data_IF_335819432656
#
_entry.id   IF_335819432656
#
_cell.length_a   1.000
_cell.length_b   1.000
_cell.length_c   1.000
_cell.angle_alpha   90.00
_cell.angle_beta   90.00
_cell.angle_gamma   90.00
#
_symmetry.space_group_name_H-M   'P 1'
#
loop_
_entity.id
_entity.type
_entity.pdbx_description
1 polymer ?
#
# COMPACT_ATOMS: atom_id res chain seq x y z
N UNK A 1 19.50 -5.58 -4.27
CA UNK A 1 19.26 -4.62 -5.17
C UNK A 1 18.65 -3.75 -4.73
N UNK A 2 18.84 -1.79 -4.94
CA UNK A 2 18.74 -1.18 -4.25
C UNK A 2 17.18 -0.80 -4.90
N UNK A 3 15.79 -0.16 -4.16
CA UNK A 3 14.58 -0.05 -4.21
C UNK A 3 14.56 1.04 -5.23
N UNK A 4 13.77 1.02 -6.08
CA UNK A 4 13.29 2.27 -7.36
C UNK A 4 11.88 2.73 -6.90
N UNK A 5 11.89 4.21 -6.87
CA UNK A 5 11.04 5.43 -5.98
C UNK A 5 10.85 6.08 -7.23
N UNK A 6 9.58 6.30 -8.00
CA UNK A 6 9.49 7.48 -8.75
C UNK A 6 8.37 8.36 -7.74
N UNK A 7 8.86 9.58 -8.26
CA UNK A 7 8.53 11.18 -7.53
C UNK A 7 7.99 12.05 -8.31
N UNK A 8 6.59 11.95 -8.39
CA UNK A 8 5.69 12.49 -9.26
C UNK A 8 5.33 13.51 -8.77
N UNK A 9 5.71 14.69 -8.91
CA UNK A 9 4.78 16.32 -8.66
C UNK A 9 5.37 17.24 -9.62
N UNK A 10 4.62 17.84 -10.05
CA UNK A 10 5.04 19.36 -10.75
C UNK A 10 6.00 20.53 -10.66
N UNK A 11 6.34 20.60 -9.12
CA UNK A 11 6.89 21.37 -7.90
C UNK A 11 8.22 20.62 -8.46
N UNK A 12 8.81 21.40 -9.37
CA UNK A 12 10.58 20.81 -9.18
C UNK A 12 11.25 20.57 -7.60
N UNK A 13 11.18 21.80 -7.09
CA UNK A 13 11.99 21.64 -5.89
C UNK A 13 11.70 20.62 -4.96
N UNK A 14 10.35 20.34 -4.97
CA UNK A 14 9.64 19.30 -4.23
C UNK A 14 10.83 18.28 -4.63
N UNK A 15 10.17 17.70 -5.89
CA UNK A 15 10.44 16.98 -6.46
C UNK A 15 12.58 16.52 -6.06
N UNK A 16 13.33 17.94 -6.45
CA UNK A 16 14.68 17.73 -5.99
C UNK A 16 14.78 17.36 -4.39
N UNK A 17 13.88 17.85 -3.50
CA UNK A 17 14.17 18.12 -1.93
C UNK A 17 14.15 16.53 -1.40
N UNK A 18 12.67 15.96 -1.93
CA UNK A 18 12.78 14.26 -1.58
C UNK A 18 13.13 13.09 -2.37
N UNK A 19 13.84 13.35 -3.75
CA UNK A 19 14.71 12.80 -4.46
C UNK A 19 16.33 12.68 -3.45
N UNK A 20 17.05 13.99 -3.66
CA UNK A 20 17.85 13.99 -1.86
C UNK A 20 17.84 13.34 -0.94
N UNK A 21 16.53 13.08 -0.83
CA UNK A 21 16.71 12.43 0.98
C UNK A 21 16.53 10.59 0.84
N UNK A 22 15.97 10.38 -0.85
CA UNK A 22 15.74 9.09 -0.95
C UNK A 22 17.33 8.48 -1.43
N UNK A 23 17.88 9.17 -2.29
CA UNK A 23 18.83 8.49 -2.69
C UNK A 23 20.08 8.38 -1.63
N UNK A 24 20.41 9.99 -0.64
CA UNK A 24 20.96 9.60 0.87
C UNK A 24 20.65 8.34 1.31
N UNK A 25 19.11 7.28 1.61
CA UNK A 25 19.21 6.39 1.92
C UNK A 25 19.31 5.22 1.16
N UNK A 26 20.47 5.63 0.11
CA UNK A 26 20.00 4.29 -0.80
C UNK A 26 19.56 3.71 -2.14
N UNK A 27 18.17 4.80 -1.85
CA UNK A 27 17.31 4.13 -3.09
C UNK A 27 17.30 4.76 -4.54
N UNK A 28 17.00 4.55 -5.02
CA UNK A 28 17.43 4.58 -6.88
C UNK A 28 15.73 6.02 -6.80
N UNK A 29 15.76 6.56 -7.56
CA UNK A 29 15.03 7.74 -7.80
C UNK A 29 14.73 7.53 -9.40
N UNK A 30 13.34 7.81 -9.89
CA UNK A 30 12.90 8.35 -11.11
C UNK A 30 11.85 9.41 -10.64
N UNK A 31 11.72 10.68 -11.56
CA UNK A 31 10.96 11.66 -11.42
C UNK A 31 10.14 11.59 -12.92
N UNK A 32 9.15 12.49 -12.22
CA UNK A 32 7.86 13.03 -13.66
C UNK A 32 7.16 13.96 -12.99
N UNK A 33 6.88 15.03 -13.81
CA UNK A 33 6.22 16.01 -13.55
C UNK A 33 4.74 16.17 -13.78
N UNK A 34 3.95 15.39 -14.71
CA UNK A 34 2.85 15.26 -15.11
C UNK A 34 2.47 13.49 -15.03
N UNK A 35 1.00 13.40 -15.04
CA UNK A 35 0.32 12.27 -15.10
C UNK A 35 0.33 11.56 -15.88
N UNK A 36 0.38 12.19 -17.10
CA UNK A 36 0.77 11.05 -18.47
C UNK A 36 2.39 10.41 -18.56
N UNK A 37 3.64 11.30 -17.97
CA UNK A 37 4.72 11.04 -17.90
C UNK A 37 5.37 9.86 -16.98
N UNK A 38 4.22 9.93 -15.64
CA UNK A 38 4.34 9.17 -14.56
C UNK A 38 3.98 7.66 -15.20
N UNK A 39 2.42 7.16 -15.59
CA UNK A 39 2.19 6.42 -16.16
C UNK A 39 3.27 5.67 -17.42
N UNK A 40 3.54 6.61 -18.37
CA UNK A 40 4.68 5.76 -19.20
C UNK A 40 6.03 5.43 -18.22
N UNK A 41 6.38 6.17 -17.40
CA UNK A 41 7.73 5.91 -16.75
C UNK A 41 7.54 4.43 -15.99
N UNK A 42 6.08 4.41 -15.31
CA UNK A 42 6.00 3.42 -14.50
C UNK A 42 5.61 1.85 -15.07
N UNK A 43 5.20 2.09 -16.63
CA UNK A 43 5.03 0.99 -17.43
C UNK A 43 6.30 0.20 -17.91
N UNK A 44 7.18 1.55 -17.84
CA UNK A 44 8.59 1.12 -18.68
C UNK A 44 9.47 0.61 -17.74
N UNK A 45 9.52 0.96 -16.47
CA UNK A 45 10.48 0.67 -15.28
C UNK A 45 9.85 0.01 -14.14
N UNK A 46 9.08 -0.07 -14.14
CA UNK A 46 8.03 -0.80 -13.24
C UNK A 46 8.90 -0.42 -11.94
N UNK A 47 8.44 0.28 -11.09
CA UNK A 47 9.28 1.25 -9.81
C UNK A 47 8.78 0.62 -8.68
N UNK A 48 9.39 0.34 -7.87
CA UNK A 48 9.40 -0.57 -6.25
C UNK A 48 7.91 0.13 -5.85
N UNK A 49 7.76 1.57 -5.30
CA UNK A 49 7.38 2.70 -5.05
C UNK A 49 6.88 3.66 -5.60
N UNK A 50 5.67 4.45 -6.02
CA UNK A 50 5.63 5.92 -6.65
C UNK A 50 5.00 6.58 -5.19
N UNK A 51 5.71 8.07 -5.59
CA UNK A 51 4.75 8.95 -4.04
C UNK A 51 4.48 10.29 -5.43
N UNK A 52 3.13 10.30 -5.60
CA UNK A 52 2.19 10.51 -6.22
C UNK A 52 1.49 11.73 -5.77
N UNK A 53 1.54 12.84 -6.52
CA UNK A 53 0.81 14.13 -6.28
C UNK A 53 -0.62 14.25 -6.48
N UNK A 54 -1.52 14.74 -5.84
CA UNK A 54 -3.29 14.47 -6.61
C UNK A 54 -2.95 15.79 -7.48
N UNK A 55 -2.54 16.97 -7.25
CA UNK A 55 -2.75 18.05 -7.83
C UNK A 55 -1.83 18.75 -9.40
N UNK A 56 -1.68 17.42 -10.44
CA UNK A 56 -1.13 17.22 -11.39
C UNK A 56 -1.68 17.84 -12.40
N UNK A 57 -0.90 18.45 -13.21
CA UNK A 57 -1.15 19.35 -14.62
C UNK A 57 -1.83 17.94 -15.14
N UNK A 58 -2.78 18.12 -16.07
CA UNK A 58 -3.24 17.11 -17.58
C UNK A 58 -4.30 15.67 -16.70
N UNK A 59 -3.60 15.19 -16.44
CA UNK A 59 -3.93 13.84 -15.78
C UNK A 59 -3.61 13.93 -14.37
N UNK A 60 -4.90 13.79 -13.54
CA UNK A 60 -4.41 13.93 -12.36
C UNK A 60 -3.99 12.76 -11.61
N UNK A 61 -3.45 13.05 -9.78
CA UNK A 61 -3.07 11.50 -9.53
C UNK A 61 -3.97 10.78 -9.38
N UNK A 62 -5.51 11.10 -8.85
CA UNK A 62 -6.41 9.87 -8.58
C UNK A 62 -6.40 9.01 -10.19
N UNK A 63 -6.66 9.41 -11.52
CA UNK A 63 -6.41 8.88 -12.54
C UNK A 63 -5.58 8.27 -12.95
N UNK A 64 -4.24 8.32 -12.81
CA UNK A 64 -3.10 7.92 -12.67
C UNK A 64 -3.04 6.79 -11.88
N UNK A 65 -3.44 6.95 -10.53
CA UNK A 65 -3.70 5.69 -9.32
C UNK A 65 -4.45 4.67 -10.23
N UNK A 66 -5.89 5.15 -10.61
CA UNK A 66 -7.02 4.38 -11.22
C UNK A 66 -6.43 3.30 -12.69
N UNK A 67 -5.53 4.44 -13.21
CA UNK A 67 -5.37 3.65 -14.20
C UNK A 67 -3.90 2.42 -14.02
N UNK A 68 -3.26 2.59 -13.02
CA UNK A 68 -2.01 1.88 -12.30
C UNK A 68 -2.72 0.33 -11.79
N UNK A 69 -3.48 0.55 -11.07
CA UNK A 69 -4.11 -0.58 -10.84
C UNK A 69 -5.32 -1.17 -11.82
N UNK A 70 -5.67 -0.72 -13.13
CA UNK A 70 -6.16 -1.60 -14.00
C UNK A 70 -4.96 -2.21 -15.01
N UNK A 71 -3.82 -2.30 -15.01
CA UNK A 71 -2.57 -2.54 -15.75
C UNK A 71 -2.04 -3.28 -14.71
N UNK A 72 -2.55 -4.82 -15.17
CA UNK A 72 -1.32 -5.90 -14.35
C UNK A 72 -0.17 -5.61 -14.24
N UNK A 73 0.59 -5.01 -15.60
CA UNK A 73 1.95 -4.55 -14.96
C UNK A 73 2.37 -3.82 -13.99
N UNK A 74 1.43 -2.68 -13.67
CA UNK A 74 1.83 -1.60 -12.82
C UNK A 74 1.00 -2.05 -11.48
N UNK A 75 -0.13 -2.69 -11.13
CA UNK A 75 -1.09 -2.76 -10.50
C UNK A 75 -0.52 -3.05 -9.15
N UNK A 76 0.83 -3.66 -9.26
CA UNK A 76 1.45 -4.16 -7.86
C UNK A 76 2.23 -3.08 -7.17
N UNK A 77 2.49 -2.05 -7.72
CA UNK A 77 3.01 -0.77 -7.85
C UNK A 77 2.86 -0.13 -6.58
N UNK A 78 3.69 0.12 -5.32
CA UNK A 78 2.70 0.84 -4.16
C UNK A 78 2.59 2.23 -4.51
N UNK A 79 1.88 2.81 -3.78
CA UNK A 79 1.61 3.97 -3.87
C UNK A 79 1.36 5.01 -3.06
N UNK A 80 2.43 6.20 -2.52
CA UNK A 80 1.98 7.28 -1.59
C UNK A 80 1.31 8.36 -2.20
N UNK A 81 0.09 8.75 -1.77
CA UNK A 81 -0.20 10.04 -2.24
C UNK A 81 -0.10 11.23 -1.45
N UNK A 82 0.65 12.43 -2.24
CA UNK A 82 0.53 13.47 -1.47
C UNK A 82 -0.61 14.07 -1.89
N UNK A 83 -1.22 15.24 -0.64
CA UNK A 83 -2.49 16.25 -0.87
C UNK A 83 -2.28 16.96 -0.30
N UNK A 84 -2.25 18.25 -1.09
CA UNK A 84 -3.32 19.67 -0.44
C UNK A 84 -4.05 19.61 0.71
N UNK A 85 -4.97 18.92 0.58
CA UNK A 85 -5.85 18.88 1.00
C UNK A 85 -6.13 18.09 2.29
N UNK A 86 -6.69 18.57 3.52
CA UNK A 86 -7.06 17.83 4.74
C UNK A 86 -8.59 17.20 5.06
N UNK A 87 -9.01 17.31 3.79
CA UNK A 87 -10.40 16.66 3.90
C UNK A 87 -10.27 15.44 3.67
N UNK A 88 -11.56 15.16 5.17
CA UNK A 88 -11.89 13.55 5.00
C UNK A 88 -12.20 12.42 4.04
N UNK A 89 -13.01 13.06 2.62
CA UNK A 89 -13.49 13.01 1.60
C UNK A 89 -12.24 12.44 0.53
N UNK A 90 -11.31 13.20 0.56
CA UNK A 90 -10.06 13.14 -0.61
C UNK A 90 -9.36 11.95 -0.51
N UNK A 91 -9.31 11.59 1.01
CA UNK A 91 -8.40 10.43 1.69
C UNK A 91 -9.07 9.63 1.32
N UNK A 92 -10.58 9.51 1.29
CA UNK A 92 -11.19 7.69 1.74
C UNK A 92 -11.07 7.57 -0.17
N UNK A 93 -11.50 8.73 -1.09
CA UNK A 93 -11.47 8.75 -2.57
C UNK A 93 -10.03 8.10 -2.83
N UNK A 94 -8.87 8.82 -2.57
CA UNK A 94 -7.61 8.38 -2.52
C UNK A 94 -7.11 6.47 -2.17
N UNK A 95 -7.95 6.47 -1.19
CA UNK A 95 -7.69 4.88 -0.80
C UNK A 95 -8.51 3.97 -1.36
N UNK A 96 -9.57 4.56 -1.74
CA UNK A 96 -10.59 3.92 -2.51
C UNK A 96 -10.43 3.87 -3.66
N UNK A 97 -9.37 4.94 -4.58
CA UNK A 97 -8.96 4.46 -6.09
C UNK A 97 -7.62 3.65 -5.89
N UNK A 98 -7.13 2.69 -4.67
CA UNK A 98 -6.31 2.17 -4.58
C UNK A 98 -4.92 2.72 -4.15
N UNK A 99 -5.03 3.40 -3.65
CA UNK A 99 -3.38 4.15 -3.00
C UNK A 99 -3.52 3.08 -1.47
N UNK A 100 -2.00 2.85 -1.47
CA UNK A 100 -1.30 2.37 -0.42
C UNK A 100 -1.26 3.01 0.90
N UNK A 101 -0.80 4.36 0.80
CA UNK A 101 -0.81 5.18 1.87
C UNK A 101 -1.58 6.56 1.37
N UNK A 102 -1.30 7.72 2.22
CA UNK A 102 -1.42 9.22 1.85
C UNK A 102 -0.54 10.03 2.70
N UNK A 103 -0.03 11.42 2.45
CA UNK A 103 0.09 12.35 3.24
C UNK A 103 0.00 13.67 2.77
N UNK A 104 -0.22 14.63 3.63
CA UNK A 104 -0.82 15.67 3.84
C UNK A 104 0.57 16.78 3.48
N UNK A 105 0.48 17.86 2.51
CA UNK A 105 1.36 18.57 2.14
C UNK A 105 0.62 19.68 3.15
N UNK A 106 1.94 20.72 3.84
CA UNK A 106 3.21 20.57 3.98
C UNK A 106 3.38 19.45 4.63
N UNK A 107 4.49 18.51 4.59
CA UNK A 107 5.01 17.45 5.34
C UNK A 107 6.45 17.65 5.44
N UNK A 108 6.46 16.46 6.51
CA UNK A 108 8.76 16.26 6.63
C UNK A 108 9.42 15.45 5.92
N UNK A 109 10.30 16.16 5.29
CA UNK A 109 11.19 14.64 4.33
C UNK A 109 11.26 13.08 5.20
N UNK A 110 11.42 13.66 6.56
CA UNK A 110 11.71 12.54 7.66
C UNK A 110 10.73 11.49 7.82
N UNK A 111 9.68 12.23 7.68
CA UNK A 111 8.39 11.14 8.06
C UNK A 111 7.91 10.53 6.48
N UNK A 112 7.78 11.04 5.12
CA UNK A 112 7.91 10.78 4.00
C UNK A 112 9.16 9.27 4.18
N UNK A 113 10.16 9.39 4.19
CA UNK A 113 11.00 8.36 3.96
C UNK A 113 10.63 7.61 5.17
N UNK A 114 10.14 7.81 6.30
CA UNK A 114 9.71 6.78 7.16
C UNK A 114 8.69 5.61 6.52
N UNK A 115 7.78 6.84 5.70
CA UNK A 115 6.94 5.49 5.28
C UNK A 115 6.93 5.09 3.95
N UNK A 116 8.09 5.41 2.72
CA UNK A 116 8.51 4.99 2.12
C UNK A 116 9.32 3.63 2.55
N UNK A 117 10.14 3.57 3.64
CA UNK A 117 11.18 2.45 4.19
C UNK A 117 10.03 1.88 4.81
N UNK A 118 8.76 1.46 5.49
CA UNK A 118 7.88 0.73 5.78
C UNK A 118 7.15 0.24 4.38
N UNK A 119 6.86 1.03 3.73
CA UNK A 119 6.28 0.20 2.76
C UNK A 119 7.21 -0.53 1.60
N UNK A 120 8.96 -0.34 1.38
CA UNK A 120 9.47 -1.42 0.78
C UNK A 120 10.31 -2.33 1.55
N UNK A 121 10.09 -2.35 3.00
CA UNK A 121 10.93 -2.89 4.02
C UNK A 121 10.21 -4.42 3.49
N UNK A 122 9.26 -4.76 2.74
CA UNK A 122 8.71 -5.99 2.96
C UNK A 122 9.32 -7.14 1.75
N UNK A 123 10.21 -6.65 0.90
CA UNK A 123 11.10 -7.91 0.33
C UNK A 123 12.40 -8.35 1.08
N UNK A 124 12.63 -7.82 2.68
CA UNK A 124 13.49 -8.51 3.23
C UNK A 124 13.50 -8.86 4.42
N UNK A 125 12.32 -9.55 4.72
CA UNK A 125 12.04 -10.66 5.68
C UNK A 125 12.60 -11.47 6.19
N UNK A 126 13.90 -11.38 6.58
CA UNK A 126 14.78 -12.60 7.31
C UNK A 126 14.05 -13.53 8.15
N UNK A 127 13.03 -14.42 7.45
CA UNK A 127 13.21 -15.67 7.90
C UNK A 127 12.43 -16.53 7.39
N UNK A 128 12.38 -17.72 6.88
CA UNK A 128 12.60 -18.90 5.92
C UNK A 128 11.14 -18.62 5.47
N UNK A 129 10.82 -18.62 4.29
CA UNK A 129 9.15 -18.30 3.65
C UNK A 129 8.38 -18.94 3.63
N UNK A 130 7.48 -19.28 4.89
CA UNK A 130 6.65 -19.97 5.39
C UNK A 130 5.18 -20.18 4.42
N UNK A 131 5.24 -21.07 3.29
CA UNK A 131 3.79 -20.71 2.80
C UNK A 131 2.80 -21.68 3.89
N UNK A 132 1.85 -20.58 3.71
CA UNK A 132 0.77 -20.60 4.89
C UNK A 132 -0.87 -21.45 4.28
N UNK A 133 -0.96 -22.74 4.46
CA UNK A 133 -2.28 -23.06 3.62
C UNK A 133 -3.25 -22.94 4.87
N UNK A 134 -4.26 -22.64 3.82
CA UNK A 134 -5.35 -22.65 4.89
C UNK A 134 -7.25 -22.38 3.87
N UNK A 135 -7.45 -23.85 3.84
CA UNK A 135 -8.64 -23.72 2.87
C UNK A 135 -7.89 -23.82 1.77
N UNK A 136 -8.76 -23.02 0.44
CA UNK A 136 -7.79 -22.96 -0.89
C UNK A 136 -6.90 -21.54 -0.68
N UNK A 137 -6.87 -21.16 0.05
CA UNK A 137 -5.94 -20.16 -0.02
C UNK A 137 -4.48 -20.08 0.71
N UNK A 138 -3.39 -19.88 -0.34
CA UNK A 138 -2.25 -20.07 -0.26
C UNK A 138 -1.51 -18.53 0.16
N UNK A 139 -0.41 -18.50 0.86
CA UNK A 139 -0.09 -17.10 1.08
C UNK A 139 1.63 -17.26 1.48
N UNK A 140 2.47 -17.19 0.21
CA UNK A 140 3.61 -17.24 0.21
C UNK A 140 4.15 -16.23 0.10
N UNK A 141 4.60 -15.96 1.75
CA UNK A 141 5.51 -14.48 2.21
C UNK A 141 7.02 -14.35 1.41
N UNK A 142 7.67 -15.33 1.27
CA UNK A 142 8.99 -15.34 0.65
C UNK A 142 8.84 -14.53 -0.46
N UNK A 143 8.02 -14.99 -1.75
CA UNK A 143 7.30 -14.59 -2.93
C UNK A 143 6.25 -13.75 -3.14
N UNK A 144 5.72 -13.16 -2.16
CA UNK A 144 4.89 -11.98 -1.97
C UNK A 144 3.25 -12.26 -2.70
N UNK A 145 3.43 -13.71 -2.69
CA UNK A 145 2.51 -14.15 -3.49
C UNK A 145 0.82 -14.56 -2.82
N UNK A 146 0.03 -14.43 -2.90
CA UNK A 146 -1.59 -15.14 -2.43
C UNK A 146 -2.41 -15.73 -3.76
N UNK A 147 -2.35 -17.22 -3.83
CA UNK A 147 -3.36 -17.90 -4.86
C UNK A 147 -4.91 -18.32 -3.70
N UNK A 148 -5.69 -18.61 -4.52
CA UNK A 148 -6.86 -18.60 -3.96
C UNK A 148 -7.30 -19.98 -5.17
N UNK A 149 -7.45 -21.39 -4.89
CA UNK A 149 -8.10 -22.42 -5.27
C UNK A 149 -6.91 -22.35 -6.66
N UNK A 150 -5.61 -22.40 -6.35
CA UNK A 150 -4.64 -22.34 -7.13
C UNK A 150 -4.36 -21.01 -7.91
N UNK A 151 -5.41 -20.09 -8.20
CA UNK A 151 -5.07 -18.91 -8.75
C UNK A 151 -4.72 -18.10 -8.06
N UNK A 152 -3.77 -17.49 -8.69
CA UNK A 152 -2.90 -16.13 -8.20
C UNK A 152 -3.93 -15.00 -8.03
N UNK A 153 -3.54 -14.22 -6.80
CA UNK A 153 -4.84 -13.01 -6.87
C UNK A 153 -3.46 -11.63 -6.45
N UNK A 154 -3.56 -11.38 -7.27
CA UNK A 154 -2.78 -9.83 -7.35
C UNK A 154 -3.80 -9.23 -6.30
N UNK A 155 -2.65 -8.56 -4.92
CA UNK A 155 -2.70 -7.80 -4.15
C UNK A 155 -1.87 -6.73 -4.09
N UNK A 156 -2.41 -5.32 -3.59
CA UNK A 156 -1.52 -4.53 -2.95
C UNK A 156 -0.48 -4.60 -1.75
N UNK A 157 0.75 -4.20 -2.28
CA UNK A 157 1.87 -4.32 -0.84
C UNK A 157 0.78 -4.31 0.56
N UNK A 158 -0.08 -3.52 0.67
CA UNK A 158 -0.91 -3.02 2.33
C UNK A 158 -2.11 -4.20 2.36
N UNK A 159 -2.53 -4.58 0.78
CA UNK A 159 -3.39 -5.82 0.84
C UNK A 159 -3.05 -7.23 1.71
N UNK A 160 -1.61 -7.66 1.13
CA UNK A 160 -0.88 -8.28 1.17
C UNK A 160 -0.48 -8.77 3.04
N UNK A 161 -0.19 -7.61 3.22
CA UNK A 161 0.70 -7.32 4.65
C UNK A 161 -0.45 -7.15 5.71
N UNK A 162 -1.64 -6.61 5.85
CA UNK A 162 -2.78 -6.46 6.32
C UNK A 162 -3.34 -8.35 6.42
N UNK A 163 -3.21 -9.17 5.37
CA UNK A 163 -4.02 -10.27 5.30
C UNK A 163 -3.01 -11.19 6.52
N UNK A 164 -1.33 -11.02 6.10
CA UNK A 164 -0.24 -11.69 6.54
C UNK A 164 -0.54 -11.09 7.94
N UNK A 165 -0.65 -9.74 8.69
CA UNK A 165 -0.87 -9.65 9.69
C UNK A 165 -1.94 -10.01 10.41
N UNK A 166 -3.29 -10.18 10.03
CA UNK A 166 -4.32 -11.17 10.73
C UNK A 166 -3.75 -11.91 10.75
N UNK A 167 -3.47 -13.10 9.64
CA UNK A 167 -2.74 -14.80 9.60
C UNK A 167 -2.25 -14.69 11.23
N UNK A 168 -1.07 -13.91 10.99
CA UNK A 168 -0.15 -14.38 12.31
C UNK A 168 -0.52 -14.11 13.51
N UNK A 169 -1.81 -13.07 13.48
CA UNK A 169 -2.90 -12.97 14.48
C UNK A 169 -3.11 -14.67 14.94
N UNK A 170 -3.39 -15.36 14.55
CA UNK A 170 -3.89 -16.79 14.72
C UNK A 170 -5.32 -16.67 15.33
N UNK A 171 -6.43 -16.12 14.84
CA UNK A 171 -7.49 -16.00 15.65
C UNK A 171 -7.27 -14.79 16.35
N UNK A 172 -6.93 -14.09 16.89
CA UNK A 172 -6.97 -13.25 18.03
C UNK A 172 -7.21 -11.87 17.14
N UNK A 173 -8.47 -11.29 17.85
CA UNK A 173 -8.90 -10.08 17.07
C UNK A 173 -7.61 -9.01 17.05
N UNK A 174 -7.56 -8.24 16.55
CA UNK A 174 -6.96 -6.81 16.16
C UNK A 174 -7.54 -5.87 15.78
N UNK A 175 -7.52 -5.15 16.91
CA UNK A 175 -8.14 -3.71 16.70
C UNK A 175 -7.63 -2.85 15.54
N UNK A 176 -8.33 -1.81 15.22
CA UNK A 176 -7.87 -1.25 13.98
C UNK A 176 -6.14 -0.18 14.50
N UNK A 177 -6.19 0.01 15.45
CA UNK A 177 -4.84 0.75 15.91
C UNK A 177 -3.76 0.01 15.48
N UNK A 178 -3.93 -1.16 16.69
CA UNK A 178 -2.91 -2.66 16.09
C UNK A 178 -3.02 -2.61 14.51
N UNK A 179 -3.80 -2.81 13.56
CA UNK A 179 -3.66 -2.93 12.13
C UNK A 179 -2.54 -1.46 11.98
N UNK A 180 -3.04 -0.35 11.73
CA UNK A 180 -2.58 0.71 11.67
C UNK A 180 -0.88 0.45 11.80
N UNK A 181 -0.84 -0.04 13.20
CA UNK A 181 0.68 0.31 13.94
C UNK A 181 1.48 -0.56 12.71
N UNK A 182 0.77 -2.05 12.70
CA UNK A 182 1.68 -3.11 12.24
C UNK A 182 1.81 -2.61 10.88
N UNK A 183 0.71 -2.65 9.73
CA UNK A 183 1.23 -2.45 8.36
C UNK A 183 1.17 -1.24 8.01
N UNK A 184 1.04 -0.53 8.55
CA UNK A 184 1.80 0.87 8.33
C UNK A 184 2.87 1.49 8.96
N UNK A 185 3.12 1.34 10.18
CA UNK A 185 3.79 1.41 11.13
C UNK A 185 3.83 2.91 11.74
N UNK A 186 2.31 3.12 11.81
CA UNK A 186 2.21 4.45 13.23
C UNK A 186 2.07 4.38 14.38
N UNK A 187 3.19 5.11 15.39
CA UNK A 187 3.21 4.71 16.56
C UNK A 187 1.96 5.70 17.36
N UNK A 188 1.58 7.15 16.66
CA UNK A 188 0.57 7.68 17.02
C UNK A 188 -0.22 8.14 16.64
N UNK A 189 -1.74 7.25 16.43
CA UNK A 189 -2.61 7.58 15.57
C UNK A 189 -3.81 8.05 16.01
N UNK A 190 -3.06 9.57 15.91
CA UNK A 190 -3.81 11.02 16.16
C UNK A 190 -4.62 11.80 15.13
N UNK A 191 -4.14 11.53 14.09
CA UNK A 191 -4.46 11.96 12.82
C UNK A 191 -5.15 10.87 11.55
N UNK A 192 -4.88 9.29 11.67
CA UNK A 192 -4.99 8.76 10.54
C UNK A 192 -6.29 7.79 10.99
N UNK A 193 -7.10 8.14 10.07
CA UNK A 193 -8.63 7.70 10.81
C UNK A 193 -8.62 6.18 10.60
N UNK A 194 -9.14 5.46 11.21
CA UNK A 194 -10.18 4.08 11.50
C UNK A 194 -10.76 3.52 9.88
N UNK A 195 -10.91 4.53 9.27
CA UNK A 195 -11.37 3.93 8.02
C UNK A 195 -10.37 3.68 7.15
N UNK A 196 -9.16 3.92 6.98
CA UNK A 196 -8.43 3.05 6.24
C UNK A 196 -7.75 2.15 6.08
N UNK A 197 -8.01 1.23 7.54
CA UNK A 197 -8.23 -0.19 7.87
C UNK A 197 -9.81 -0.89 6.91
N UNK A 198 -10.38 -0.28 7.07
CA UNK A 198 -12.05 -0.69 7.05
C UNK A 198 -11.80 -0.49 5.17
N UNK A 199 -11.46 0.34 4.74
CA UNK A 199 -11.29 0.75 2.95
C UNK A 199 -10.64 -0.71 2.56
N UNK A 200 -9.19 -1.01 3.40
CA UNK A 200 -8.27 -1.93 2.98
C UNK A 200 -8.73 -4.05 3.01
N UNK A 201 -9.59 -3.59 4.52
CA UNK A 201 -10.35 -4.92 4.51
C UNK A 201 -11.38 -5.25 3.73
N UNK A 202 -12.09 -4.10 2.89
CA UNK A 202 -13.43 -4.32 2.08
C UNK A 202 -12.45 -5.10 0.68
N UNK A 203 -11.76 -4.20 0.43
CA UNK A 203 -10.76 -4.51 -0.90
C UNK A 203 -10.11 -5.75 -1.28
N UNK A 204 -9.53 -5.90 0.25
CA UNK A 204 -8.86 -7.53 0.64
C UNK A 204 -10.26 -8.84 0.15
N UNK A 205 -11.28 -8.37 0.81
CA UNK A 205 -12.29 -9.42 0.60
C UNK A 205 -12.79 -9.26 -0.72
N UNK A 206 -12.76 -8.45 -1.25
CA UNK A 206 -13.17 -8.58 -2.89
C UNK A 206 -12.38 -9.31 -3.55
N UNK A 207 -11.71 -9.48 -3.40
CA UNK A 207 -10.43 -10.07 -4.28
C UNK A 207 -9.85 -11.77 -3.78
N UNK A 208 -10.34 -11.61 -2.26
CA UNK A 208 -9.85 -13.46 -1.87
C UNK A 208 -11.08 -14.07 -2.47
N UNK A 209 -12.28 -13.88 -2.76
CA UNK A 209 -13.28 -14.46 -3.27
C UNK A 209 -13.89 -15.15 -2.17
N UNK A 210 -13.97 -16.47 -2.48
CA UNK A 210 -15.09 -17.44 -1.37
C UNK A 210 -14.36 -17.32 0.05
N UNK A 211 -13.13 -17.08 -0.12
CA UNK A 211 -12.25 -16.76 1.20
C UNK A 211 -12.20 -15.96 1.79
N UNK A 212 -12.83 -14.94 1.48
CA UNK A 212 -13.40 -13.40 1.86
C UNK A 212 -14.32 -14.10 3.51
N UNK A 213 -14.68 -14.86 3.54
CA UNK A 213 -15.65 -14.91 4.96
C UNK A 213 -14.79 -15.68 6.02
N UNK A 214 -13.26 -16.28 6.02
CA UNK A 214 -12.19 -16.26 6.84
C UNK A 214 -11.96 -14.31 7.34
N UNK A 215 -12.20 -13.55 6.76
CA UNK A 215 -11.67 -12.10 7.76
C UNK A 215 -12.76 -11.52 8.06
N UNK A 216 -12.90 -11.97 9.24
CA UNK A 216 -14.24 -11.47 10.39
C UNK A 216 -14.28 -10.37 10.98
N UNK A 217 -15.77 -9.63 11.27
CA UNK A 217 -15.54 -8.66 11.35
C UNK A 217 -16.02 -8.67 13.18
N UNK A 218 -15.35 -8.16 14.24
CA UNK A 218 -15.96 -8.17 15.34
C UNK A 218 -16.16 -6.84 15.99
N UNK A 219 -17.47 -6.89 15.78
CA UNK A 219 -18.11 -5.42 15.77
C UNK A 219 -17.68 -4.22 17.21
N UNK A 220 -17.10 -2.81 17.18
CA UNK A 220 -16.83 -2.16 17.46
C UNK A 220 -15.68 -2.42 18.66
N UNK A 221 -14.82 -3.90 17.37
CA UNK A 221 -13.76 -3.98 18.39
C UNK A 221 -12.28 -3.70 16.83
N UNK A 222 -12.33 -4.58 15.60
CA UNK A 222 -11.71 -4.76 15.28
C UNK A 222 -12.54 -6.02 14.15
N UNK A 223 -10.70 -6.74 13.45
CA UNK A 223 -10.66 -8.07 12.81
C UNK A 223 -9.87 -8.82 13.16
N UNK A 224 -10.05 -10.44 12.39
CA UNK A 224 -9.43 -11.44 12.94
C UNK A 224 -10.10 -12.44 11.99
N UNK A 225 -8.81 -13.13 11.55
CA UNK A 225 -8.39 -14.20 10.47
C UNK A 225 -8.80 -15.53 11.03
N UNK A 226 -9.83 -16.18 10.19
CA UNK A 226 -10.13 -17.62 11.01
C UNK A 226 -9.33 -18.36 10.20
N UNK A 227 -8.70 -19.57 10.70
CA UNK A 227 -7.91 -20.81 10.34
C UNK A 227 -8.53 -21.96 10.10
N UNK A 228 -9.75 -22.21 10.88
CA UNK A 228 -10.80 -23.04 11.29
C UNK A 228 -11.71 -23.16 9.14
N UNK A 229 -12.03 -24.50 9.20
CA UNK A 229 -13.07 -24.75 8.18
C UNK A 229 -14.16 -23.68 8.52
N UNK A 230 -14.95 -23.19 7.47
CA UNK A 230 -15.96 -22.33 7.84
C UNK A 230 -17.23 -22.96 7.21
#
# INVERSE_FOLDING_TARGET
MAATVLVVDDEKDLVELIKYHLEKEGLKCLEARDGETALQVARERTPDLMVLDLMLPGVDGLEVCRKLRKDPKTSSIAIIMLTAKAEEVDRIVGLEMGADDYMVKPFSPRELLARVKAVLRRGQGQDMPAIKRVGTLEVDEGKHQVTVNGTVVELTVKEFDLLCALMRANGRVLNREQILETVWGYSNAVDIESRTVDVHIRRLREKLGDEFTRIVTVKGVGYRFESGSV
#
